data_IF_538988467545
#
_entry.id   IF_538988467545
#
_cell.length_a   1.000
_cell.length_b   1.000
_cell.length_c   1.000
_cell.angle_alpha   90.00
_cell.angle_beta   90.00
_cell.angle_gamma   90.00
#
_symmetry.space_group_name_H-M   'P 1'
#
loop_
_entity.id
_entity.type
_entity.pdbx_description
1 polymer ?
#
# COMPACT_ATOMS: atom_id res chain seq x y z
N UNK A 1 -34.33 17.45 -8.95
CA UNK A 1 -32.75 18.24 -9.19
C UNK A 1 -32.11 17.62 -7.50
N UNK A 2 -30.78 17.07 -7.78
CA UNK A 2 -29.98 17.04 -6.83
C UNK A 2 -29.51 18.46 -6.15
N UNK A 3 -28.65 18.21 -5.08
CA UNK A 3 -28.53 19.69 -4.26
C UNK A 3 -27.42 20.33 -5.01
N UNK A 4 -26.93 21.66 -5.40
CA UNK A 4 -26.06 21.62 -6.03
C UNK A 4 -25.29 22.26 -4.86
N UNK A 5 -24.02 21.85 -4.62
CA UNK A 5 -22.67 21.86 -3.94
C UNK A 5 -21.91 23.62 -4.47
N UNK A 6 -22.26 24.35 -3.76
CA UNK A 6 -21.47 25.57 -3.81
C UNK A 6 -20.04 25.37 -3.68
N UNK A 7 -19.00 26.37 -4.53
CA UNK A 7 -17.55 26.50 -3.83
C UNK A 7 -17.60 26.89 -2.59
N UNK A 8 -18.04 27.96 -2.04
CA UNK A 8 -17.97 27.98 0.08
C UNK A 8 -17.79 26.96 0.35
N UNK A 9 -18.99 26.27 0.42
CA UNK A 9 -19.20 24.53 0.43
C UNK A 9 -18.00 23.69 0.54
N UNK A 10 -17.62 23.64 -0.61
CA UNK A 10 -16.39 22.65 -1.06
C UNK A 10 -15.26 23.28 -0.33
N UNK A 11 -14.64 24.56 -0.02
CA UNK A 11 -13.30 25.20 0.60
C UNK A 11 -13.80 24.90 2.10
N UNK A 12 -14.99 25.00 3.45
CA UNK A 12 -15.28 24.71 4.01
C UNK A 12 -14.95 22.99 4.42
N UNK A 13 -15.66 22.10 3.94
CA UNK A 13 -15.07 20.86 3.79
C UNK A 13 -13.61 20.89 4.06
N UNK A 14 -12.99 20.90 2.69
CA UNK A 14 -11.63 21.41 2.69
C UNK A 14 -11.15 22.04 4.20
N UNK A 15 -11.23 22.83 4.46
CA UNK A 15 -10.71 23.47 5.93
C UNK A 15 -11.25 22.71 7.02
N UNK A 16 -12.23 22.00 7.59
CA UNK A 16 -12.87 21.19 7.99
C UNK A 16 -12.01 19.55 8.47
N UNK A 17 -11.52 19.37 6.95
CA UNK A 17 -10.38 18.09 6.67
C UNK A 17 -9.11 18.40 7.57
N UNK A 18 -8.96 19.62 6.91
CA UNK A 18 -7.03 20.02 7.50
C UNK A 18 -7.06 20.18 8.99
N UNK A 19 -8.23 20.68 9.52
CA UNK A 19 -8.35 21.17 11.02
C UNK A 19 -7.87 22.45 11.01
N UNK A 20 -8.74 23.41 10.14
CA UNK A 20 -8.21 24.57 9.29
C UNK A 20 -6.90 25.44 9.01
N UNK A 21 -5.71 24.07 9.55
CA UNK A 21 -4.38 24.15 8.66
C UNK A 21 -4.17 23.80 7.49
N UNK A 22 -4.56 24.39 6.41
CA UNK A 22 -4.10 24.37 4.99
C UNK A 22 -2.85 24.37 5.15
N UNK A 23 -2.23 24.89 5.53
CA UNK A 23 -0.32 24.78 5.58
C UNK A 23 0.34 23.34 5.90
N UNK A 24 -0.48 22.67 6.94
CA UNK A 24 -0.29 21.41 7.44
C UNK A 24 -0.68 20.46 6.06
N UNK A 25 -1.66 20.56 5.31
CA UNK A 25 -1.94 19.77 4.88
C UNK A 25 -1.52 19.82 3.03
N UNK A 26 -0.09 21.15 2.72
CA UNK A 26 0.52 21.68 1.83
C UNK A 26 0.83 20.89 0.87
N UNK A 27 1.35 19.43 1.81
CA UNK A 27 1.92 18.58 0.37
C UNK A 27 0.87 17.49 -0.05
N UNK A 28 0.19 17.25 0.97
CA UNK A 28 -1.36 16.30 0.13
C UNK A 28 -2.18 17.26 -0.51
N UNK A 29 -2.30 18.64 -0.53
CA UNK A 29 -2.93 19.29 -1.61
C UNK A 29 -2.02 19.32 -2.92
N UNK A 30 -0.92 19.20 -2.25
CA UNK A 30 -0.37 19.72 -3.87
C UNK A 30 -0.04 18.25 -5.03
N UNK A 31 -0.23 17.01 -4.31
CA UNK A 31 -0.81 15.99 -5.08
C UNK A 31 -1.87 15.51 -5.06
N UNK A 32 -3.22 16.60 -4.73
CA UNK A 32 -4.95 16.77 -5.21
C UNK A 32 -5.48 16.13 -4.25
N UNK A 33 -4.93 16.08 -2.98
CA UNK A 33 -6.11 15.11 -1.97
C UNK A 33 -5.39 14.91 -0.58
N UNK A 34 -6.60 14.72 0.28
CA UNK A 34 -6.42 15.19 1.69
C UNK A 34 -6.99 14.02 2.25
N UNK A 35 -6.23 13.48 3.52
CA UNK A 35 -6.60 12.57 4.28
C UNK A 35 -7.49 13.01 5.88
N UNK A 36 -8.37 12.49 6.30
CA UNK A 36 -9.23 12.50 6.82
C UNK A 36 -9.65 11.44 7.86
N UNK A 37 -9.68 11.71 9.17
CA UNK A 37 -10.12 10.70 10.53
C UNK A 37 -11.35 10.02 9.96
N UNK A 38 -10.65 8.56 9.93
CA UNK A 38 -11.42 7.25 10.22
C UNK A 38 -10.42 6.90 8.31
N UNK A 39 -10.17 7.50 7.74
CA UNK A 39 -9.71 6.42 6.59
C UNK A 39 -10.26 6.99 5.39
N UNK A 40 -11.25 8.03 5.58
CA UNK A 40 -11.53 9.02 4.48
C UNK A 40 -10.27 9.37 3.29
N UNK A 41 -10.13 9.36 2.41
CA UNK A 41 -9.18 10.11 1.30
C UNK A 41 -10.24 10.80 0.49
N UNK A 42 -10.26 11.95 0.52
CA UNK A 42 -10.81 13.30 -0.28
C UNK A 42 -9.77 13.53 -1.26
N UNK A 43 -10.07 13.25 -3.04
CA UNK A 43 -9.59 13.85 -3.97
C UNK A 43 -9.77 14.91 -4.06
N UNK A 44 -9.37 16.23 -4.46
CA UNK A 44 -9.70 17.29 -4.50
C UNK A 44 -8.95 18.05 -5.67
N UNK A 45 -9.61 18.64 -6.40
CA UNK A 45 -9.81 19.19 -8.09
C UNK A 45 -10.28 20.80 -7.86
N UNK A 46 -9.23 21.35 -8.89
CA UNK A 46 -9.07 22.86 -8.84
C UNK A 46 -7.64 23.93 -9.23
N UNK A 47 -7.65 25.04 -9.05
CA UNK A 47 -6.80 25.52 -9.68
C UNK A 47 -5.05 25.50 -9.35
N UNK A 48 -4.41 24.84 -9.98
CA UNK A 48 -3.10 24.18 -9.26
C UNK A 48 -2.39 25.43 -9.48
N UNK A 49 -1.61 25.39 -8.16
CA UNK A 49 -0.77 26.50 -7.85
C UNK A 49 0.82 26.29 -8.18
N UNK A 50 1.78 26.81 -9.31
CA UNK A 50 2.98 26.10 -9.69
C UNK A 50 3.86 27.24 -9.35
N UNK A 51 4.80 27.07 -8.59
CA UNK A 51 6.65 27.43 -8.24
C UNK A 51 7.46 26.54 -9.02
N UNK A 52 8.07 27.17 -9.88
CA UNK A 52 9.61 26.37 -10.79
C UNK A 52 9.19 25.04 -11.59
N UNK A 53 7.66 25.19 -11.78
CA UNK A 53 6.90 23.92 -12.54
C UNK A 53 6.42 22.97 -11.60
N UNK A 54 6.52 22.97 -10.30
CA UNK A 54 6.07 21.79 -9.35
C UNK A 54 4.76 22.41 -8.71
N UNK A 55 3.96 21.87 -8.40
CA UNK A 55 2.32 22.28 -8.51
C UNK A 55 2.78 22.53 -6.87
N UNK A 56 2.53 23.15 -5.89
CA UNK A 56 2.68 23.64 -4.37
C UNK A 56 1.53 23.66 -3.40
N UNK A 57 0.30 23.65 -3.92
CA UNK A 57 -1.02 23.48 -3.75
C UNK A 57 -2.26 23.53 -4.54
N UNK A 58 -3.39 23.99 -4.50
CA UNK A 58 -4.42 23.88 -5.11
C UNK A 58 -5.57 25.04 -4.43
N UNK A 59 -6.05 25.62 -5.37
CA UNK A 59 -6.72 26.94 -4.43
C UNK A 59 -8.47 26.77 -6.03
N UNK A 60 -9.18 27.40 -5.80
CA UNK A 60 -10.33 27.42 -6.03
C UNK A 60 -11.05 25.76 -6.48
N UNK A 61 -10.88 25.82 -5.19
CA UNK A 61 -11.34 24.01 -5.33
C UNK A 61 -12.86 24.11 -6.22
N UNK A 62 -12.91 23.29 -7.35
CA UNK A 62 -14.20 22.91 -8.06
C UNK A 62 -14.73 21.82 -7.84
N UNK A 63 -14.42 20.74 -7.22
CA UNK A 63 -14.80 19.36 -7.09
C UNK A 63 -13.69 18.71 -5.84
N UNK A 64 -14.60 17.82 -5.72
CA UNK A 64 -14.12 16.56 -3.91
C UNK A 64 -14.57 15.53 -4.32
N UNK A 65 -13.81 14.04 -4.26
CA UNK A 65 -14.40 12.91 -4.36
C UNK A 65 -14.00 12.40 -2.77
N UNK A 66 -14.70 11.38 -2.21
CA UNK A 66 -14.66 10.99 -1.19
C UNK A 66 -14.93 9.58 -1.54
N UNK A 67 -13.02 8.97 -1.35
CA UNK A 67 -12.99 7.66 -1.03
C UNK A 67 -13.20 6.83 0.15
N UNK A 68 -14.19 6.33 0.45
CA UNK A 68 -14.13 5.50 1.71
C UNK A 68 -13.45 4.28 1.35
N UNK A 69 -12.22 4.10 2.39
CA UNK A 69 -11.37 3.28 2.68
C UNK A 69 -12.28 1.87 3.44
N UNK A 70 -12.63 0.60 2.95
CA UNK A 70 -13.27 -0.39 3.79
C UNK A 70 -12.46 -1.45 3.94
N UNK A 71 -12.06 -2.02 5.59
CA UNK A 71 -11.57 -2.92 6.17
C UNK A 71 -12.51 -4.27 5.81
N UNK A 72 -11.32 -5.42 5.32
CA UNK A 72 -12.21 -6.64 5.11
C UNK A 72 -11.46 -8.05 6.39
N UNK A 73 -12.15 -7.67 7.28
CA UNK A 73 -10.78 -8.64 7.98
C UNK A 73 -10.91 -9.95 8.24
N UNK A 74 -9.98 -10.51 7.90
CA UNK A 74 -10.69 -12.33 7.82
C UNK A 74 -10.16 -12.67 6.20
N UNK A 75 -9.72 -12.14 5.35
CA UNK A 75 -9.36 -12.01 3.86
C UNK A 75 -7.78 -13.22 3.90
N UNK A 76 -7.17 -12.78 4.78
CA UNK A 76 -6.06 -13.56 4.59
C UNK A 76 -5.88 -14.52 5.23
N UNK A 77 -6.97 -14.81 5.92
CA UNK A 77 -6.94 -16.32 6.65
C UNK A 77 -6.53 -17.56 6.07
N UNK A 78 -7.46 -17.77 4.93
CA UNK A 78 -6.93 -19.05 4.56
C UNK A 78 -5.43 -19.03 3.10
N UNK A 79 -5.42 -17.38 3.08
CA UNK A 79 -3.88 -17.14 2.39
C UNK A 79 -3.16 -17.47 3.18
N UNK A 80 -2.79 -16.70 4.64
CA UNK A 80 -1.98 -16.35 5.51
C UNK A 80 -0.79 -17.86 5.60
N UNK A 81 -1.20 -18.84 6.13
CA UNK A 81 -0.70 -19.95 6.27
C UNK A 81 0.10 -20.44 5.37
N UNK A 82 -0.73 -20.69 3.90
CA UNK A 82 0.17 -21.22 2.83
C UNK A 82 1.43 -20.46 2.45
N UNK A 83 1.84 -19.34 3.19
CA UNK A 83 2.78 -18.47 2.76
C UNK A 83 4.11 -18.59 3.40
N UNK A 84 3.83 -19.73 4.58
CA UNK A 84 4.86 -20.22 5.03
C UNK A 84 5.24 -21.41 4.59
N UNK A 85 7.04 -21.72 5.14
CA UNK A 85 7.83 -22.74 4.84
C UNK A 85 8.45 -23.43 5.96
N UNK A 86 8.06 -24.32 6.82
CA UNK A 86 9.23 -24.73 7.71
C UNK A 86 9.41 -23.98 9.03
N UNK A 87 8.10 -23.45 9.40
CA UNK A 87 7.78 -22.43 10.13
C UNK A 87 8.54 -20.68 9.83
N UNK A 88 8.95 -20.81 8.41
CA UNK A 88 9.28 -19.44 8.12
C UNK A 88 8.50 -18.64 7.09
N UNK A 89 8.30 -17.36 7.14
CA UNK A 89 7.63 -16.61 5.96
C UNK A 89 8.23 -16.36 4.67
N UNK A 90 7.46 -16.58 3.80
CA UNK A 90 8.30 -16.73 2.61
C UNK A 90 8.17 -15.41 1.99
N UNK A 91 8.74 -14.73 1.68
CA UNK A 91 9.14 -13.73 0.79
C UNK A 91 7.71 -13.21 -0.32
N UNK A 92 6.73 -13.13 -0.62
CA UNK A 92 5.17 -13.08 -1.13
C UNK A 92 5.27 -11.58 -1.91
N UNK A 93 4.73 -11.91 -3.68
CA UNK A 93 4.20 -11.03 -4.38
C UNK A 93 2.74 -11.17 -4.64
N UNK A 94 1.92 -9.90 -4.37
CA UNK A 94 0.58 -10.35 -5.03
C UNK A 94 0.30 -9.90 -6.08
N UNK A 95 -0.36 -10.74 -7.35
CA UNK A 95 -0.33 -10.14 -8.63
C UNK A 95 -2.31 -9.71 -8.42
N UNK A 96 -2.31 -8.80 -9.61
CA UNK A 96 -3.99 -8.62 -9.38
C UNK A 96 -4.00 -7.26 -10.46
N UNK A 97 -4.96 -7.40 -11.56
CA UNK A 97 -4.88 -6.37 -12.00
C UNK A 97 -5.87 -5.08 -11.48
N UNK A 98 -5.75 -3.65 -11.22
CA UNK A 98 -5.96 -2.78 -11.06
C UNK A 98 -7.48 -2.71 -9.99
N UNK A 99 -8.04 -2.37 -9.23
CA UNK A 99 -9.55 -2.85 -8.55
C UNK A 99 -10.02 -3.83 -7.83
N UNK A 100 -9.15 -4.80 -7.82
CA UNK A 100 -9.20 -6.21 -7.46
C UNK A 100 -9.00 -6.63 -6.17
N UNK A 101 -8.84 -5.59 -5.28
CA UNK A 101 -8.81 -6.08 -3.59
C UNK A 101 -7.40 -6.00 -3.27
N UNK A 102 -6.46 -6.01 -4.01
CA UNK A 102 -4.93 -6.13 -3.91
C UNK A 102 -4.28 -5.09 -2.37
N UNK A 103 -4.38 -4.15 -2.26
CA UNK A 103 -3.92 -3.54 -1.12
C UNK A 103 -5.40 -3.90 -0.06
N UNK A 104 -6.25 -4.12 -0.29
CA UNK A 104 -7.34 -4.69 0.84
C UNK A 104 -6.58 -5.88 1.28
N UNK A 105 -6.19 -7.12 0.47
CA UNK A 105 -5.68 -8.33 1.03
C UNK A 105 -4.37 -8.16 1.74
N UNK A 106 -3.29 -7.32 0.97
CA UNK A 106 -2.34 -6.97 1.83
C UNK A 106 -2.30 -6.44 3.28
N UNK A 107 -2.92 -5.41 3.20
CA UNK A 107 -3.35 -5.16 4.69
C UNK A 107 -3.69 -6.25 5.54
N UNK A 108 -4.80 -6.95 5.57
CA UNK A 108 -5.27 -8.32 6.41
C UNK A 108 -4.07 -8.53 6.34
N UNK A 109 -3.20 -9.29 5.58
CA UNK A 109 -1.66 -9.58 5.71
C UNK A 109 -0.92 -9.49 6.63
N UNK A 110 -0.98 -8.38 6.34
CA UNK A 110 -0.18 -7.56 7.15
C UNK A 110 -0.67 -7.68 8.70
N UNK A 111 -2.15 -7.35 8.93
CA UNK A 111 -2.52 -7.50 10.39
C UNK A 111 -2.06 -9.02 10.75
N UNK A 112 -2.34 -9.90 9.80
CA UNK A 112 -2.12 -11.34 10.14
C UNK A 112 -0.79 -11.51 10.54
N UNK A 113 0.00 -10.78 9.89
CA UNK A 113 1.34 -11.66 10.21
C UNK A 113 1.73 -10.40 11.46
N UNK A 114 1.54 -9.48 11.54
CA UNK A 114 2.00 -8.39 12.84
C UNK A 114 0.98 -9.17 14.35
N UNK A 115 0.13 -9.65 14.41
CA UNK A 115 -0.77 -10.22 15.37
C UNK A 115 -0.58 -11.37 15.59
N UNK A 116 -0.27 -12.02 14.35
CA UNK A 116 -0.31 -13.96 14.51
C UNK A 116 -1.17 -14.44 14.00
N UNK A 117 -1.31 -15.53 14.04
CA UNK A 117 -2.92 -16.24 13.54
C UNK A 117 -2.44 -17.62 13.62
N UNK A 118 -3.97 -18.71 13.53
CA UNK A 118 -3.36 -20.18 14.36
C UNK A 118 -2.85 -20.55 13.07
N UNK A 119 -1.32 -20.67 13.87
CA UNK A 119 0.10 -21.27 13.54
C UNK A 119 0.96 -20.61 12.69
N UNK A 120 0.58 -19.12 12.86
CA UNK A 120 1.43 -18.39 12.17
C UNK A 120 1.53 -17.45 13.89
N UNK A 121 3.09 -17.65 14.07
CA UNK A 121 3.63 -16.35 15.41
C UNK A 121 3.46 -15.09 14.55
N UNK A 122 3.44 -14.01 15.40
CA UNK A 122 3.50 -12.88 15.46
C UNK A 122 4.96 -12.22 14.95
N UNK A 123 4.81 -11.43 13.76
CA UNK A 123 5.78 -10.67 13.23
C UNK A 123 6.29 -9.05 13.48
N UNK A 124 7.50 -8.44 13.59
CA UNK A 124 7.58 -7.40 13.29
C UNK A 124 7.64 -7.02 11.88
N UNK A 125 6.37 -6.81 11.82
CA UNK A 125 6.29 -5.80 10.00
C UNK A 125 6.81 -4.21 10.70
N UNK A 126 7.11 -3.95 9.32
CA UNK A 126 7.72 -2.70 8.58
C UNK A 126 6.67 -2.20 7.28
N UNK A 127 5.81 -0.92 7.57
CA UNK A 127 5.56 -0.55 6.11
C UNK A 127 5.68 0.39 5.54
N UNK A 128 6.12 0.70 4.06
CA UNK A 128 6.24 1.89 3.48
C UNK A 128 5.47 2.32 2.90
N UNK A 129 4.24 3.29 3.00
CA UNK A 129 3.15 3.85 2.97
C UNK A 129 3.66 4.85 1.66
N UNK A 130 4.21 4.54 0.63
CA UNK A 130 4.10 5.49 -0.10
C UNK A 130 3.28 6.70 -0.54
N UNK A 131 2.29 5.95 -1.25
CA UNK A 131 0.69 7.12 -1.39
C UNK A 131 -0.46 7.27 -0.46
N UNK A 132 0.28 6.77 0.68
CA UNK A 132 -0.59 6.76 1.79
C UNK A 132 -2.36 5.76 1.90
N UNK A 133 -2.00 4.51 0.62
CA UNK A 133 -3.29 4.09 0.85
C UNK A 133 -2.85 2.77 1.68
N UNK A 134 -2.27 2.19 2.45
CA UNK A 134 -1.99 0.86 3.23
C UNK A 134 -2.65 1.60 4.52
N UNK A 135 -1.69 2.05 5.45
CA UNK A 135 -1.99 2.72 6.58
C UNK A 135 -3.21 4.03 6.40
N UNK A 136 -3.32 4.74 5.64
CA UNK A 136 -4.16 5.54 5.59
C UNK A 136 -4.00 6.59 6.82
N UNK A 137 -2.36 7.13 6.90
CA UNK A 137 -2.09 7.50 8.27
C UNK A 137 -2.84 9.18 8.09
N UNK A 138 -3.19 9.28 9.43
CA UNK A 138 -3.85 10.61 9.97
C UNK A 138 -2.95 11.12 11.37
N UNK A 139 -2.64 12.20 11.08
CA UNK A 139 -1.37 12.92 12.30
C UNK A 139 -0.80 11.46 12.83
N UNK A 140 -0.02 10.89 12.14
CA UNK A 140 0.54 10.14 12.94
C UNK A 140 0.14 8.62 13.03
N UNK A 141 -1.49 8.81 12.98
CA UNK A 141 -1.94 7.42 13.72
C UNK A 141 -2.46 6.95 12.22
N UNK A 142 -1.88 5.73 12.74
CA UNK A 142 -2.64 4.37 11.51
C UNK A 142 -4.23 4.39 11.05
N UNK A 143 -5.14 4.38 10.11
CA UNK A 143 -6.57 4.86 10.15
C UNK A 143 -7.14 2.82 10.02
N UNK A 144 -6.33 2.71 9.62
CA UNK A 144 -6.47 1.38 8.98
C UNK A 144 -5.88 0.03 9.98
N UNK A 145 -6.67 -0.96 10.68
CA UNK A 145 -5.96 -1.72 11.09
C UNK A 145 -4.56 -2.90 10.23
N UNK A 146 -3.73 -2.49 10.84
CA UNK A 146 -2.46 -3.02 10.51
C UNK A 146 -1.40 -4.47 11.54
N UNK A 147 -1.80 -4.35 13.14
CA UNK A 147 -1.59 -4.90 13.89
C UNK A 147 -0.43 -4.28 14.94
N UNK A 148 -0.47 -4.94 15.92
CA UNK A 148 0.18 -4.03 16.71
C UNK A 148 1.94 -4.34 17.16
N UNK A 149 2.17 -5.04 15.90
CA UNK A 149 3.76 -5.14 15.98
C UNK A 149 4.36 -4.61 14.42
N UNK A 150 3.29 -3.13 14.05
CA UNK A 150 3.55 -2.80 12.41
C UNK A 150 3.93 -1.71 12.36
N UNK A 151 5.25 -0.90 12.29
CA UNK A 151 5.80 0.29 12.26
C UNK A 151 5.62 0.62 10.63
N UNK A 152 5.05 2.08 10.82
CA UNK A 152 4.51 2.62 9.23
C UNK A 152 5.52 4.17 9.25
N UNK A 153 6.50 4.02 7.64
CA UNK A 153 7.30 5.23 7.36
C UNK A 153 6.17 5.61 6.33
N UNK A 154 5.27 6.67 6.30
CA UNK A 154 4.28 7.22 5.41
C UNK A 154 4.70 8.30 4.79
N UNK A 155 4.52 8.63 3.19
CA UNK A 155 4.55 9.56 2.24
C UNK A 155 6.41 9.70 1.76
N UNK A 156 6.88 8.26 1.92
CA UNK A 156 8.21 8.45 1.45
C UNK A 156 8.17 7.40 0.84
N UNK A 157 9.15 7.92 -0.71
CA UNK A 157 9.90 6.65 -1.27
C UNK A 157 9.71 5.35 -1.20
N UNK A 158 9.00 4.10 -1.84
CA UNK A 158 9.90 2.89 -0.88
C UNK A 158 11.61 2.42 -1.44
N UNK A 159 11.83 3.33 -2.33
CA UNK A 159 13.47 3.03 -2.48
C UNK A 159 14.54 4.02 -1.30
N UNK A 160 13.76 5.29 -0.85
CA UNK A 160 14.35 5.36 0.34
C UNK A 160 13.90 5.30 1.62
N UNK A 161 12.18 4.54 1.81
CA UNK A 161 11.85 4.29 3.25
C UNK A 161 12.00 2.43 3.48
N UNK A 162 12.78 1.60 2.53
CA UNK A 162 13.33 0.32 2.98
C UNK A 162 14.09 0.71 3.20
N UNK A 163 15.71 1.31 3.64
CA UNK A 163 17.10 1.12 4.37
C UNK A 163 16.92 2.21 5.33
N UNK A 164 15.77 3.27 5.29
CA UNK A 164 15.17 3.51 7.07
C UNK A 164 14.80 2.58 7.60
N UNK A 165 13.57 2.04 7.32
CA UNK A 165 13.17 1.03 8.06
C UNK A 165 13.86 -0.34 8.72
N UNK A 166 14.82 -0.74 7.59
CA UNK A 166 15.87 -1.65 7.83
C UNK A 166 16.62 -1.50 9.23
N UNK A 167 16.73 -0.13 9.56
CA UNK A 167 17.93 0.67 10.45
C UNK A 167 16.76 0.64 11.56
N UNK A 168 15.79 1.54 11.38
CA UNK A 168 15.15 1.66 12.21
C UNK A 168 14.41 0.86 13.11
N UNK A 169 13.31 -0.61 12.70
CA UNK A 169 12.28 -0.89 13.35
C UNK A 169 12.91 -2.66 13.32
N UNK A 170 14.09 -2.50 12.76
CA UNK A 170 14.82 -4.00 13.02
C UNK A 170 13.17 -5.03 12.21
N UNK A 171 12.80 -5.33 10.87
CA UNK A 171 11.45 -5.34 11.34
C UNK A 171 12.19 -7.03 10.60
N UNK A 172 11.12 -8.21 10.60
CA UNK A 172 11.57 -9.12 10.10
C UNK A 172 10.80 -9.38 8.81
N UNK A 173 9.46 -8.80 8.29
CA UNK A 173 8.86 -8.62 7.07
C UNK A 173 8.93 -6.93 6.76
N UNK A 174 8.95 -6.64 5.53
CA UNK A 174 8.88 -5.66 5.29
C UNK A 174 7.84 -5.46 3.88
N UNK A 175 6.10 -4.80 4.03
CA UNK A 175 5.67 -4.57 3.09
C UNK A 175 5.57 -3.26 2.31
N UNK A 176 5.18 -3.40 1.12
CA UNK A 176 5.18 -2.43 0.28
C UNK A 176 3.93 -2.39 -0.46
N UNK A 177 3.50 -1.69 -0.98
CA UNK A 177 2.39 -1.23 -2.30
C UNK A 177 3.17 -0.70 -3.99
N UNK A 178 2.53 -1.58 -4.45
CA UNK A 178 2.66 -1.64 -5.77
C UNK A 178 4.61 -1.03 -6.63
N UNK A 179 5.06 -2.22 -6.84
CA UNK A 179 6.36 -1.66 -7.31
C UNK A 179 6.01 -1.82 -8.57
N UNK A 180 6.79 0.07 -8.67
CA UNK A 180 7.02 0.76 -10.20
C UNK A 180 8.32 0.99 -10.91
N UNK A 181 9.27 0.88 -10.11
CA UNK A 181 10.75 1.14 -11.00
C UNK A 181 11.69 0.21 -10.00
N UNK A 182 12.60 0.34 -10.57
CA UNK A 182 13.98 -0.26 -10.89
C UNK A 182 14.45 0.23 -9.39
N UNK A 183 14.62 1.03 -8.72
CA UNK A 183 15.09 1.57 -7.83
C UNK A 183 14.51 1.00 -6.30
N UNK A 184 13.48 0.86 -6.71
CA UNK A 184 12.32 -0.33 -5.44
C UNK A 184 13.32 -1.84 -5.60
N UNK A 185 13.23 -1.98 -6.84
CA UNK A 185 13.84 -3.65 -6.34
C UNK A 185 15.24 -4.04 -5.90
N UNK A 186 16.55 -2.85 -6.50
CA UNK A 186 17.86 -2.49 -6.14
C UNK A 186 17.15 -2.34 -4.20
N UNK A 187 16.36 -1.87 -3.85
CA UNK A 187 16.63 -1.53 -2.40
C UNK A 187 16.23 -2.68 -1.68
N UNK A 188 14.92 -3.52 -2.26
CA UNK A 188 14.53 -4.48 -2.56
C UNK A 188 15.19 -5.65 -2.13
N UNK A 189 16.22 -6.46 -2.89
CA UNK A 189 17.40 -6.59 -3.04
C UNK A 189 18.15 -6.20 -1.81
N UNK A 190 18.98 -5.27 -1.76
CA UNK A 190 19.69 -5.35 -0.49
C UNK A 190 19.13 -5.39 0.71
N UNK A 191 17.83 -5.39 0.61
CA UNK A 191 17.30 -5.61 2.33
C UNK A 191 17.46 -7.13 2.40
N UNK A 192 16.97 -7.72 1.51
CA UNK A 192 16.54 -9.03 1.18
C UNK A 192 18.14 -10.37 1.83
N UNK A 193 19.20 -9.54 1.39
CA UNK A 193 20.29 -9.74 1.49
C UNK A 193 20.25 -9.71 2.60
N UNK A 194 20.15 -9.30 3.97
CA UNK A 194 20.30 -8.56 4.94
C UNK A 194 19.05 -9.63 6.05
N UNK A 195 18.46 -10.83 5.45
CA UNK A 195 17.29 -11.70 6.01
C UNK A 195 16.22 -10.94 5.88
N UNK A 196 16.11 -10.24 5.80
CA UNK A 196 14.19 -9.40 5.76
C UNK A 196 13.34 -9.99 4.73
N UNK A 197 12.34 -10.55 5.40
CA UNK A 197 11.34 -10.81 4.21
C UNK A 197 10.46 -10.04 3.68
N UNK A 198 10.11 -10.19 2.30
CA UNK A 198 9.10 -8.69 1.44
C UNK A 198 7.54 -9.60 1.19
N UNK A 199 7.13 -8.50 1.64
CA UNK A 199 5.25 -9.04 1.16
C UNK A 199 4.98 -7.27 0.08
N UNK A 200 4.58 -7.76 -0.94
CA UNK A 200 4.66 -6.46 -1.64
C UNK A 200 3.62 -6.83 -3.34
N UNK A 201 2.89 -5.87 -3.68
CA UNK A 201 1.79 -6.09 -4.28
C UNK A 201 2.46 -5.74 -5.92
N UNK A 202 2.00 -5.64 -7.10
CA UNK A 202 2.41 -5.58 -8.17
C UNK A 202 1.20 -5.31 -9.42
N UNK A 203 0.88 -4.54 -10.10
CA UNK A 203 -0.31 -4.89 -11.25
C UNK A 203 0.26 -5.37 -12.39
N UNK A 204 -0.20 -7.20 -11.89
CA UNK A 204 -0.49 -7.93 -13.19
C UNK A 204 -1.02 -8.99 -13.22
N UNK A 205 -2.40 -9.57 -14.13
CA UNK A 205 -2.87 -10.57 -14.45
C UNK A 205 -2.59 -11.70 -13.75
N UNK A 206 -1.23 -12.44 -14.20
CA UNK A 206 -0.59 -13.73 -13.47
C UNK A 206 1.00 -13.33 -14.34
N UNK A 207 1.63 -14.58 -13.82
CA UNK A 207 2.90 -14.48 -13.96
C UNK A 207 3.54 -14.56 -15.33
N UNK A 208 2.80 -15.03 -16.32
CA UNK A 208 3.47 -14.88 -17.89
C UNK A 208 3.46 -13.21 -18.50
N UNK A 209 2.26 -12.42 -17.84
CA UNK A 209 2.38 -10.75 -18.06
C UNK A 209 3.42 -10.46 -17.00
N UNK A 210 3.58 -10.34 -15.96
CA UNK A 210 4.92 -10.43 -15.12
C UNK A 210 6.60 -10.29 -16.08
N UNK A 211 6.58 -11.58 -16.36
CA UNK A 211 7.81 -12.21 -16.99
C UNK A 211 8.09 -11.37 -18.39
N UNK A 212 6.73 -10.37 -19.24
CA UNK A 212 7.38 -9.56 -20.34
C UNK A 212 7.67 -8.64 -19.97
N UNK A 213 7.36 -7.69 -19.20
CA UNK A 213 8.25 -6.51 -18.66
C UNK A 213 8.99 -6.89 -17.82
N UNK A 214 10.51 -5.93 -18.61
CA UNK A 214 11.62 -6.14 -18.75
C UNK A 214 11.97 -6.09 -17.17
N UNK A 215 11.63 -5.07 -16.41
CA UNK A 215 11.51 -4.87 -14.75
C UNK A 215 11.19 -5.83 -14.18
N UNK A 216 10.49 -6.34 -14.38
CA UNK A 216 10.07 -7.63 -13.33
C UNK A 216 10.68 -9.09 -14.06
N UNK A 217 11.32 -9.51 -15.16
CA UNK A 217 12.06 -10.20 -15.39
C UNK A 217 13.84 -10.43 -14.78
N UNK A 218 13.38 -9.15 -14.62
CA UNK A 218 14.83 -9.19 -13.43
C UNK A 218 14.52 -9.50 -12.19
N UNK A 219 13.46 -8.88 -11.28
CA UNK A 219 12.62 -9.49 -9.93
C UNK A 219 12.60 -11.01 -10.03
N UNK A 220 11.99 -11.98 -10.84
CA UNK A 220 12.02 -12.92 -10.72
C UNK A 220 13.41 -14.16 -11.11
N UNK A 221 14.06 -13.20 -11.34
CA UNK A 221 15.74 -14.02 -11.76
C UNK A 221 16.30 -13.61 -10.06
N UNK A 222 16.36 -12.94 -9.57
CA UNK A 222 16.91 -12.55 -8.37
C UNK A 222 16.31 -13.30 -6.91
N UNK A 223 15.68 -13.82 -7.69
CA UNK A 223 14.48 -14.42 -6.47
C UNK A 223 14.18 -14.00 -4.87
N UNK A 224 14.02 -12.89 -4.66
CA UNK A 224 13.17 -11.68 -3.87
C UNK A 224 12.46 -13.06 -3.35
N UNK A 225 11.51 -12.63 -4.35
CA UNK A 225 10.12 -13.49 -4.25
C UNK A 225 9.95 -15.01 -3.72
N UNK A 226 9.47 -15.88 -3.09
CA UNK A 226 9.59 -17.55 -2.71
C UNK A 226 7.63 -17.42 -3.47
N UNK A 227 7.09 -16.62 -3.23
CA UNK A 227 5.81 -17.31 -3.56
C UNK A 227 4.80 -15.94 -4.31
N UNK A 228 4.44 -16.00 -5.30
CA UNK A 228 3.28 -15.44 -5.82
C UNK A 228 2.01 -15.77 -5.77
N UNK A 229 0.98 -14.96 -5.13
CA UNK A 229 -0.25 -14.95 -5.20
C UNK A 229 -1.01 -14.52 -6.02
N UNK A 230 -1.71 -14.57 -6.75
CA UNK A 230 -2.53 -13.95 -7.35
C UNK A 230 -4.20 -14.24 -7.81
N UNK A 231 -4.69 -12.77 -7.08
CA UNK A 231 -6.05 -12.13 -7.49
C UNK A 231 -6.48 -12.43 -8.28
N UNK A 232 -7.76 -12.88 -8.18
CA UNK A 232 -8.40 -13.44 -9.65
C UNK A 232 -10.44 -13.55 -9.17
N UNK A 233 -11.06 -12.91 -9.76
CA UNK A 233 -12.40 -12.82 -9.72
C UNK A 233 -13.38 -13.58 -10.86
N UNK A 234 -13.91 -14.65 -9.76
CA UNK A 234 -14.44 -16.02 -10.19
C UNK A 234 -16.30 -16.18 -10.25
N UNK A 235 -17.18 -15.96 -11.22
CA UNK A 235 -18.21 -16.05 -10.65
C UNK A 235 -19.20 -14.73 -9.00
N UNK A 236 -18.15 -13.72 -9.08
CA UNK A 236 -18.39 -13.22 -7.97
C UNK A 236 -17.49 -12.96 -7.20
N UNK A 237 -16.97 -14.21 -6.32
CA UNK A 237 -15.59 -14.52 -5.86
C UNK A 237 -14.44 -14.21 -6.02
N UNK A 238 -13.67 -13.87 -4.91
CA UNK A 238 -12.80 -13.12 -5.24
C UNK A 238 -11.23 -14.48 -4.47
N UNK A 239 -10.86 -15.17 -5.69
CA UNK A 239 -9.96 -15.93 -5.40
C UNK A 239 -8.67 -16.09 -5.23
N UNK A 240 -7.70 -17.04 -4.36
CA UNK A 240 -6.37 -16.75 -4.21
C UNK A 240 -5.97 -17.60 -4.59
N UNK A 241 -4.89 -17.72 -5.40
CA UNK A 241 -3.84 -19.14 -5.93
C UNK A 241 -2.15 -18.39 -5.50
N UNK A 242 -1.93 -19.60 -5.12
CA UNK A 242 -0.43 -19.30 -5.28
C UNK A 242 0.46 -20.16 -5.52
N UNK A 243 0.20 -20.58 -6.96
CA UNK A 243 1.66 -21.81 -8.17
C UNK A 243 2.44 -21.28 -6.91
N UNK A 244 3.02 -23.25 -6.84
CA UNK A 244 4.51 -22.86 -6.05
C UNK A 244 5.35 -22.67 -7.58
N UNK A 245 6.60 -22.14 -6.96
CA UNK A 245 7.45 -21.80 -8.31
C UNK A 245 7.93 -23.30 -9.03
N UNK A 246 7.73 -24.28 -8.35
CA UNK A 246 8.00 -25.57 -9.11
C UNK A 246 7.08 -26.17 -9.81
N UNK A 247 5.98 -25.53 -9.89
CA UNK A 247 5.19 -25.99 -10.57
C UNK A 247 4.81 -25.10 -12.41
N UNK A 248 6.17 -26.16 -13.05
CA UNK A 248 6.30 -26.15 -14.94
C UNK A 248 5.22 -27.19 -14.66
#
# INVERSE_FOLDING_TARGET
>A
PYPVVTQTELEQLCDGVTDYSRYAAADTLSRGYLTARGGFRIGVCGTAVLRDGVNTNLRDISSVTIRIAREQPGLSTEVLPQLFREGSFCSTLLLAPPGLGKTTLLRDLIRGLSDGAEGVPPHRVAVVDERGEIAVMFQGIPQMALGSHTDVLDACPKALGIPILLRSANPQVIAVDEITVREDLMAMSAAANCGVRFLATIHAADRRELGRRPLFSHLLKEKVFEKLVTIRREEGCLLYTSPSPRDR
#
